data_IF_271103580009
#
_entry.id   IF_271103580009
#
_cell.length_a   1.000
_cell.length_b   1.000
_cell.length_c   1.000
_cell.angle_alpha   90.00
_cell.angle_beta   90.00
_cell.angle_gamma   90.00
#
_symmetry.space_group_name_H-M   'P 1'
#
loop_
_entity.id
_entity.type
_entity.pdbx_description
1 polymer ?
#
# COMPACT_ATOMS: atom_id res chain seq x y z
N UNK A 1 -37.81 -22.62 -44.51
CA UNK A 1 -36.32 -21.38 -44.70
C UNK A 1 -35.26 -22.02 -43.46
N UNK A 2 -34.55 -22.93 -43.96
CA UNK A 2 -33.72 -23.85 -43.01
C UNK A 2 -32.95 -22.79 -41.92
N UNK A 3 -33.01 -22.91 -40.62
CA UNK A 3 -32.13 -22.10 -39.39
C UNK A 3 -30.63 -22.78 -39.36
N UNK A 4 -30.48 -23.89 -39.96
CA UNK A 4 -29.01 -24.74 -39.99
C UNK A 4 -27.91 -23.82 -39.83
N UNK A 5 -28.06 -22.47 -40.93
CA UNK A 5 -26.81 -21.72 -41.37
C UNK A 5 -26.26 -20.54 -40.43
N UNK A 6 -27.30 -20.47 -39.47
CA UNK A 6 -27.59 -19.19 -38.50
C UNK A 6 -27.25 -19.64 -37.36
N UNK A 7 -27.31 -21.41 -36.75
CA UNK A 7 -26.73 -22.32 -35.62
C UNK A 7 -25.25 -22.12 -35.62
N UNK A 8 -24.87 -22.47 -37.03
CA UNK A 8 -23.60 -22.68 -37.34
C UNK A 8 -22.43 -21.57 -36.85
N UNK A 9 -22.84 -20.21 -37.25
CA UNK A 9 -22.60 -19.14 -36.90
C UNK A 9 -22.66 -18.41 -35.86
N UNK A 10 -23.46 -18.85 -34.85
CA UNK A 10 -23.82 -18.56 -33.60
C UNK A 10 -22.70 -19.11 -32.54
N UNK A 11 -22.47 -20.49 -32.79
CA UNK A 11 -21.64 -21.18 -32.24
C UNK A 11 -19.98 -21.00 -32.31
N UNK A 12 -19.54 -21.22 -33.30
CA UNK A 12 -18.24 -20.30 -34.03
C UNK A 12 -18.06 -19.06 -33.23
N UNK A 13 -19.04 -18.07 -32.82
CA UNK A 13 -18.67 -16.63 -32.71
C UNK A 13 -18.75 -16.91 -31.04
N UNK A 14 -19.23 -17.63 -30.23
CA UNK A 14 -19.01 -18.43 -29.02
C UNK A 14 -18.18 -19.00 -28.52
N UNK A 15 -17.62 -19.93 -29.11
CA UNK A 15 -16.52 -20.62 -29.37
C UNK A 15 -15.13 -19.42 -29.01
N UNK A 16 -14.85 -18.79 -30.64
CA UNK A 16 -14.02 -17.54 -30.38
C UNK A 16 -14.03 -16.89 -29.33
N UNK A 17 -15.27 -16.54 -28.27
CA UNK A 17 -15.36 -15.02 -27.92
C UNK A 17 -14.62 -15.94 -25.94
N UNK A 18 -15.08 -17.14 -25.85
CA UNK A 18 -14.60 -18.00 -24.87
C UNK A 18 -13.33 -18.35 -24.83
N UNK A 19 -12.36 -18.50 -26.44
CA UNK A 19 -11.13 -18.45 -26.40
C UNK A 19 -10.62 -17.24 -26.13
N UNK A 20 -10.81 -16.07 -26.58
CA UNK A 20 -10.34 -14.76 -26.34
C UNK A 20 -10.81 -14.37 -24.75
N UNK A 21 -11.69 -14.91 -24.81
CA UNK A 21 -12.08 -14.33 -22.63
C UNK A 21 -10.78 -15.50 -21.83
N UNK A 22 -10.96 -16.87 -22.18
CA UNK A 22 -9.96 -17.59 -21.59
C UNK A 22 -8.25 -17.00 -21.84
N UNK A 23 -7.80 -17.06 -22.71
CA UNK A 23 -6.28 -16.11 -23.30
C UNK A 23 -6.06 -15.20 -22.28
N UNK A 24 -7.08 -14.15 -21.93
CA UNK A 24 -7.14 -12.69 -21.21
C UNK A 24 -6.90 -13.23 -20.04
N UNK A 25 -7.55 -14.57 -19.30
CA UNK A 25 -7.29 -14.76 -17.99
C UNK A 25 -5.76 -15.33 -17.37
N UNK A 26 -5.38 -16.28 -18.40
CA UNK A 26 -3.86 -16.32 -18.20
C UNK A 26 -2.92 -15.96 -16.46
N UNK A 27 -2.71 -16.71 -15.65
CA UNK A 27 -2.67 -16.74 -14.38
C UNK A 27 -1.39 -15.72 -14.58
N UNK A 28 -1.33 -14.78 -13.80
CA UNK A 28 0.37 -13.85 -14.68
C UNK A 28 0.95 -14.88 -14.22
N UNK A 29 1.98 -14.99 -15.22
CA UNK A 29 3.05 -15.25 -14.95
C UNK A 29 4.28 -14.16 -14.29
N UNK A 30 4.63 -14.75 -13.03
CA UNK A 30 5.53 -14.15 -11.95
C UNK A 30 6.27 -13.39 -12.55
N UNK A 31 6.17 -11.86 -12.38
CA UNK A 31 6.88 -11.01 -13.07
C UNK A 31 8.74 -11.49 -12.81
N UNK A 32 8.80 -11.85 -11.32
CA UNK A 32 9.96 -12.21 -10.76
C UNK A 32 10.54 -13.20 -11.43
N UNK A 33 9.88 -14.27 -11.85
CA UNK A 33 10.34 -15.50 -12.51
C UNK A 33 11.04 -14.85 -13.69
N UNK A 34 10.81 -13.86 -14.56
CA UNK A 34 11.49 -13.43 -15.85
C UNK A 34 12.48 -12.28 -15.75
N UNK A 35 12.75 -12.22 -14.59
CA UNK A 35 13.88 -11.00 -14.58
C UNK A 35 15.46 -11.91 -14.20
N UNK A 36 16.17 -11.08 -14.86
CA UNK A 36 17.82 -11.85 -14.72
C UNK A 36 17.98 -11.67 -13.20
N UNK A 37 19.23 -12.82 -12.57
CA UNK A 37 19.67 -12.36 -10.96
C UNK A 37 20.06 -11.20 -11.65
N UNK A 38 20.84 -10.62 -12.38
CA UNK A 38 21.87 -9.78 -12.22
C UNK A 38 21.23 -8.71 -12.13
N UNK A 39 19.65 -8.55 -12.07
CA UNK A 39 19.01 -7.21 -12.28
C UNK A 39 18.61 -6.67 -10.76
N UNK A 40 18.97 -7.90 -9.59
CA UNK A 40 19.12 -7.26 -8.48
C UNK A 40 19.88 -7.96 -7.47
N UNK A 41 21.32 -8.41 -8.18
CA UNK A 41 22.80 -8.91 -7.41
C UNK A 41 23.51 -8.50 -7.79
N UNK A 42 24.46 -8.01 -7.33
CA UNK A 42 25.97 -7.90 -7.61
C UNK A 42 26.19 -9.19 -8.19
N UNK A 43 26.40 -9.87 -9.84
CA UNK A 43 26.73 -11.08 -9.85
C UNK A 43 27.58 -10.79 -11.17
N UNK A 44 28.44 -11.09 -11.59
CA UNK A 44 29.07 -11.43 -12.84
C UNK A 44 28.77 -12.61 -13.54
N UNK A 45 28.02 -13.38 -12.74
CA UNK A 45 27.40 -15.06 -12.70
C UNK A 45 26.73 -15.43 -12.06
N UNK A 46 26.54 -16.71 -11.78
CA UNK A 46 25.62 -17.06 -10.56
C UNK A 46 25.49 -16.78 -9.35
N UNK A 47 24.04 -16.66 -8.93
CA UNK A 47 24.02 -15.91 -7.99
C UNK A 47 24.42 -17.30 -6.63
N UNK A 48 25.25 -17.61 -5.51
CA UNK A 48 25.18 -18.15 -4.42
C UNK A 48 24.67 -17.81 -3.35
N UNK A 49 24.60 -19.22 -2.59
CA UNK A 49 23.89 -18.16 -1.31
C UNK A 49 24.67 -17.10 0.27
N UNK A 50 26.10 -17.56 -0.48
CA UNK A 50 26.95 -16.79 0.25
C UNK A 50 26.93 -15.42 0.25
N UNK A 51 26.49 -14.95 -1.38
CA UNK A 51 26.73 -13.57 -2.07
C UNK A 51 25.65 -12.91 -2.32
N UNK A 52 24.45 -13.77 -2.35
CA UNK A 52 22.84 -13.03 -2.20
C UNK A 52 22.55 -12.17 -1.65
N UNK A 53 22.85 -11.91 -0.74
CA UNK A 53 22.39 -10.28 0.23
C UNK A 53 23.47 -9.30 -0.40
N UNK A 54 24.41 -9.74 -1.58
CA UNK A 54 25.18 -8.68 -2.30
C UNK A 54 23.91 -7.70 -3.64
N UNK A 55 23.81 -6.71 -3.09
CA UNK A 55 22.61 -6.20 -3.83
C UNK A 55 23.45 -4.87 -4.51
N UNK A 56 22.85 -4.42 -6.07
CA UNK A 56 22.95 -3.75 -6.80
C UNK A 56 22.66 -2.46 -6.25
N UNK A 57 21.71 -2.20 -5.76
CA UNK A 57 21.38 -1.11 -4.41
C UNK A 57 20.61 -1.35 -3.73
N UNK A 58 19.79 -0.58 -2.53
CA UNK A 58 19.07 -1.26 -1.38
C UNK A 58 18.11 -1.80 -1.61
N UNK A 59 17.40 -2.61 -0.42
CA UNK A 59 16.36 -3.43 -1.13
C UNK A 59 15.04 -2.43 -1.52
N UNK A 60 14.66 -1.11 -0.92
CA UNK A 60 13.75 -0.70 -1.22
C UNK A 60 13.77 0.27 -2.39
N UNK A 61 14.79 0.65 -2.72
CA UNK A 61 15.76 1.28 -4.05
C UNK A 61 14.69 -0.21 -5.22
N UNK A 62 15.02 -1.28 -4.81
CA UNK A 62 14.73 -2.42 -5.99
C UNK A 62 13.42 -2.85 -5.92
N UNK A 63 12.75 -2.56 -4.48
CA UNK A 63 11.46 -3.19 -4.71
C UNK A 63 10.67 -1.85 -5.05
N UNK A 64 10.74 -0.57 -5.23
CA UNK A 64 9.91 0.47 -5.47
C UNK A 64 10.02 0.60 -6.73
N UNK A 65 11.27 -0.08 -7.64
CA UNK A 65 10.83 0.01 -9.20
C UNK A 65 9.56 -1.41 -9.35
N UNK A 66 8.94 -2.28 -8.97
CA UNK A 66 7.96 -3.05 -9.45
C UNK A 66 6.96 -2.33 -8.50
N UNK A 67 7.02 -2.26 -7.26
CA UNK A 67 6.22 -1.86 -5.64
C UNK A 67 6.27 -0.15 -5.62
N UNK A 68 5.66 0.60 -6.54
CA UNK A 68 6.50 1.95 -5.89
C UNK A 68 5.14 2.64 -4.82
N UNK A 69 4.14 1.41 -4.92
CA UNK A 69 3.15 1.83 -3.64
C UNK A 69 3.66 1.31 -2.05
N UNK A 70 3.92 0.04 -2.28
CA UNK A 70 4.38 -0.80 -1.05
C UNK A 70 4.86 0.27 0.12
N UNK A 71 6.01 1.10 -0.23
CA UNK A 71 7.07 1.99 0.43
C UNK A 71 6.23 2.88 1.22
N UNK A 72 5.16 3.38 0.33
CA UNK A 72 4.32 4.98 0.74
C UNK A 72 3.60 4.32 2.17
N UNK A 73 2.94 3.12 2.40
CA UNK A 73 2.15 2.65 3.57
C UNK A 73 2.38 1.35 3.80
N UNK A 74 4.08 1.08 4.34
CA UNK A 74 4.57 0.25 4.91
C UNK A 74 4.80 -0.10 6.17
N UNK A 75 4.91 -1.08 7.16
CA UNK A 75 5.83 -0.61 8.17
C UNK A 75 7.37 -0.30 7.72
N UNK A 76 7.89 0.45 8.07
CA UNK A 76 9.24 1.47 8.04
C UNK A 76 10.20 -0.01 7.53
N UNK A 77 11.03 0.18 6.64
CA UNK A 77 11.83 -0.65 6.07
C UNK A 77 13.29 0.46 5.82
N UNK A 78 14.65 -0.31 5.72
CA UNK A 78 15.83 0.71 5.57
C UNK A 78 16.48 0.93 7.10
N UNK A 79 15.66 0.49 7.85
CA UNK A 79 16.04 0.62 9.48
C UNK A 79 16.42 -0.35 10.20
N UNK A 80 17.55 0.07 10.95
CA UNK A 80 18.41 -0.54 12.29
C UNK A 80 17.42 -1.10 13.65
N UNK A 81 16.93 -2.31 13.72
CA UNK A 81 16.05 -2.31 14.62
C UNK A 81 16.77 -2.14 16.01
N UNK A 82 16.10 -1.47 17.09
CA UNK A 82 16.06 -1.39 18.66
C UNK A 82 16.52 -2.67 19.22
N UNK A 83 16.17 -3.50 18.76
CA UNK A 83 16.34 -4.84 19.37
C UNK A 83 16.94 -6.24 18.06
N UNK A 84 17.54 -7.24 18.72
CA UNK A 84 17.71 -8.19 17.56
C UNK A 84 16.51 -8.94 17.54
N UNK A 85 16.67 -9.02 15.90
CA UNK A 85 15.24 -9.60 15.18
C UNK A 85 15.53 -11.51 15.42
N UNK A 86 14.15 -11.99 14.99
CA UNK A 86 14.32 -13.31 15.66
C UNK A 86 14.60 -13.58 14.59
N UNK A 87 15.58 -14.77 14.58
CA UNK A 87 15.96 -15.39 13.39
C UNK A 87 15.15 -15.82 12.24
N UNK A 88 13.72 -15.69 12.26
CA UNK A 88 12.88 -16.10 11.03
C UNK A 88 12.65 -14.86 10.77
N UNK A 89 13.27 -13.56 10.86
CA UNK A 89 13.17 -11.99 10.23
C UNK A 89 14.40 -11.67 10.49
N UNK A 90 15.46 -12.00 9.04
CA UNK A 90 16.87 -11.72 9.27
C UNK A 90 16.73 -10.57 8.97
N UNK A 91 18.27 -9.49 8.96
CA UNK A 91 18.15 -8.18 8.80
C UNK A 91 19.57 -8.10 7.63
N UNK A 92 19.08 -7.27 6.97
CA UNK A 92 20.36 -7.01 5.53
C UNK A 92 21.91 -7.06 5.84
N UNK A 93 22.67 -7.22 5.28
CA UNK A 93 24.12 -7.02 5.37
C UNK A 93 25.07 -5.69 6.23
N UNK A 94 23.72 -4.91 6.60
CA UNK A 94 24.36 -3.60 7.08
C UNK A 94 23.39 -3.75 8.52
N UNK A 95 22.59 -4.76 8.75
CA UNK A 95 22.36 -4.99 9.88
C UNK A 95 20.65 -3.99 10.04
N UNK A 96 19.99 -4.21 8.70
CA UNK A 96 18.72 -3.25 8.73
C UNK A 96 17.90 -4.12 8.31
N UNK A 97 16.38 -3.70 8.94
CA UNK A 97 15.23 -4.96 8.63
C UNK A 97 15.00 -3.94 7.33
N UNK A 98 14.83 -5.05 5.98
CA UNK A 98 14.31 -4.57 4.66
C UNK A 98 13.36 -5.28 4.06
N UNK A 99 12.50 -4.96 3.02
CA UNK A 99 11.35 -6.40 2.70
C UNK A 99 11.78 -8.04 2.63
N UNK A 100 12.77 -8.08 2.45
CA UNK A 100 13.28 -9.32 2.51
C UNK A 100 13.38 -9.73 4.12
N UNK A 101 13.30 -8.85 4.66
CA UNK A 101 13.28 -9.50 6.19
C UNK A 101 12.02 -10.14 6.64
N UNK A 102 11.05 -10.08 5.75
CA UNK A 102 9.50 -10.01 6.20
C UNK A 102 9.12 -11.15 5.36
N UNK A 103 9.50 -10.89 3.61
CA UNK A 103 8.91 -11.96 2.50
C UNK A 103 10.18 -12.66 1.70
N UNK A 104 9.58 -13.95 1.63
CA UNK A 104 10.51 -14.80 0.73
C UNK A 104 10.51 -14.18 -0.58
N UNK A 105 11.60 -13.44 -1.17
CA UNK A 105 11.89 -12.85 -2.53
C UNK A 105 11.87 -13.61 -3.30
N UNK A 106 12.73 -15.39 -3.54
CA UNK A 106 12.50 -16.40 -4.47
C UNK A 106 11.49 -17.11 -3.65
N UNK A 107 10.35 -16.91 -3.67
CA UNK A 107 9.05 -17.60 -3.55
C UNK A 107 7.88 -17.61 -4.59
N UNK A 108 7.08 -17.63 -3.95
CA UNK A 108 5.39 -17.30 -4.39
C UNK A 108 4.96 -15.77 -3.82
N UNK A 109 4.31 -15.37 -5.27
CA UNK A 109 4.38 -13.69 -4.71
C UNK A 109 3.44 -13.56 -3.65
N UNK A 110 4.35 -12.21 -2.79
CA UNK A 110 4.21 -11.46 -1.61
C UNK A 110 3.85 -12.73 -0.40
N UNK A 111 4.41 -13.52 -0.28
CA UNK A 111 5.15 -14.96 0.45
C UNK A 111 5.36 -14.04 1.53
N UNK A 112 4.71 -14.11 2.83
CA UNK A 112 5.76 -14.09 4.09
C UNK A 112 6.73 -14.93 4.73
N UNK A 113 7.96 -14.48 4.83
CA UNK A 113 8.68 -15.72 5.87
C UNK A 113 8.27 -15.81 7.27
N UNK A 114 7.95 -17.39 7.80
CA UNK A 114 7.37 -18.06 8.75
C UNK A 114 5.98 -17.78 8.45
N UNK A 115 5.42 -18.51 10.15
CA UNK A 115 4.27 -18.51 9.94
C UNK A 115 2.93 -17.42 10.80
N UNK A 116 4.10 -16.64 11.63
CA UNK A 116 3.48 -15.92 12.26
C UNK A 116 2.73 -14.63 11.28
N UNK A 117 1.06 -14.40 12.29
CA UNK A 117 0.12 -13.50 11.06
C UNK A 117 -0.08 -12.52 12.10
N UNK A 118 -0.83 -11.58 12.02
CA UNK A 118 -1.23 -10.43 12.23
C UNK A 118 -0.70 -9.88 13.69
N UNK A 119 -1.38 -10.15 14.61
CA UNK A 119 -0.51 -9.54 15.88
C UNK A 119 0.36 -9.99 16.08
N UNK A 120 0.35 -11.81 16.18
CA UNK A 120 1.98 -12.30 16.49
C UNK A 120 2.88 -12.17 15.56
N UNK A 121 2.81 -11.60 14.20
CA UNK A 121 3.57 -10.87 13.65
C UNK A 121 4.63 -9.95 14.21
N UNK A 122 3.41 -9.03 14.46
CA UNK A 122 3.75 -7.73 14.92
C UNK A 122 4.70 -8.06 16.43
N UNK A 123 4.59 -8.75 16.96
CA UNK A 123 5.22 -9.07 18.29
C UNK A 123 6.58 -9.77 18.12
N UNK A 124 6.86 -10.03 16.97
CA UNK A 124 8.11 -10.86 16.82
C UNK A 124 9.59 -9.61 17.02
N UNK A 125 8.55 -8.43 17.11
CA UNK A 125 9.45 -7.11 16.91
C UNK A 125 9.62 -6.18 18.15
N UNK A 126 8.10 -6.02 18.45
CA UNK A 126 7.40 -4.91 19.39
C UNK A 126 6.99 -5.90 20.37
N UNK A 127 7.09 -5.08 21.65
CA UNK A 127 6.16 -5.73 23.27
C UNK A 127 4.65 -4.81 23.11
N UNK A 128 3.87 -5.28 23.93
CA UNK A 128 2.48 -5.10 24.09
C UNK A 128 2.01 -3.20 24.20
N UNK A 129 3.35 -2.84 24.84
CA UNK A 129 3.61 -1.31 25.64
C UNK A 129 3.80 -0.79 24.17
N UNK A 130 4.47 -0.78 23.27
CA UNK A 130 4.57 -0.14 21.93
C UNK A 130 3.13 0.17 21.46
N UNK A 131 2.45 -1.12 21.49
CA UNK A 131 0.87 -0.90 20.87
C UNK A 131 -0.20 0.34 21.99
N UNK A 132 -0.02 0.17 23.22
CA UNK A 132 -0.82 0.89 24.20
C UNK A 132 -0.31 2.31 24.11
N UNK A 133 0.86 2.68 23.50
CA UNK A 133 1.21 4.25 23.70
C UNK A 133 0.27 4.71 21.94
N UNK A 134 -0.20 3.92 21.24
CA UNK A 134 -1.24 4.60 20.05
C UNK A 134 -2.59 4.92 20.82
N UNK A 135 -3.08 5.62 20.19
CA UNK A 135 -4.12 6.48 20.69
C UNK A 135 -5.24 5.21 20.40
N UNK A 136 -5.21 4.03 19.20
CA UNK A 136 -6.37 3.25 18.90
C UNK A 136 -5.89 1.82 19.65
N UNK A 137 -4.85 2.22 20.80
CA UNK A 137 -3.67 0.90 21.01
C UNK A 137 -3.50 -0.28 19.97
N UNK A 138 -3.07 0.21 18.90
CA UNK A 138 -2.03 -0.53 17.94
C UNK A 138 -3.40 -1.07 17.12
N UNK A 139 -4.79 -1.42 17.10
CA UNK A 139 -5.60 -2.15 16.54
C UNK A 139 -5.63 -1.74 15.07
N UNK A 140 -5.62 -0.75 14.32
CA UNK A 140 -5.20 -0.46 12.83
C UNK A 140 -3.80 -1.46 12.30
N UNK A 141 -2.77 -1.39 13.06
CA UNK A 141 -1.21 -1.58 12.99
C UNK A 141 -1.63 -3.18 12.81
N UNK A 142 -2.24 -4.00 13.36
CA UNK A 142 -2.52 -4.87 13.80
C UNK A 142 -2.80 -5.93 12.42
N UNK A 143 -4.35 -5.26 12.00
CA UNK A 143 -4.83 -6.05 10.57
C UNK A 143 -3.94 -6.25 9.88
N UNK A 144 -3.00 -5.17 9.29
CA UNK A 144 -2.36 -5.47 8.05
C UNK A 144 -0.71 -5.02 7.91
N UNK A 145 0.31 -5.01 7.56
CA UNK A 145 1.62 -4.89 7.52
C UNK A 145 1.94 -3.66 6.52
N UNK A 146 0.65 -3.51 5.60
CA UNK A 146 0.93 -2.40 4.58
C UNK A 146 -0.58 -2.08 4.20
N UNK A 147 -0.79 -0.76 4.06
CA UNK A 147 -2.31 -0.26 3.64
C UNK A 147 -2.63 -0.49 2.34
N UNK A 148 -2.47 -1.67 1.74
CA UNK A 148 -3.58 -1.89 0.31
C UNK A 148 -3.23 -3.35 0.06
N UNK A 149 -2.72 -4.18 1.23
CA UNK A 149 -2.54 -5.59 0.78
C UNK A 149 -3.87 -6.27 0.67
N UNK A 150 -4.96 -5.27 1.09
CA UNK A 150 -6.60 -6.01 1.01
C UNK A 150 -7.14 -5.89 -0.54
N UNK A 151 -6.89 -7.00 -1.07
CA UNK A 151 -8.07 -7.23 -2.57
C UNK A 151 -9.17 -5.99 -2.52
N UNK A 152 -9.25 -5.02 -2.64
CA UNK A 152 -10.67 -4.45 -2.45
C UNK A 152 -12.09 -5.06 -2.98
N UNK A 153 -12.13 -6.25 -2.58
CA UNK A 153 -13.59 -7.19 -2.97
C UNK A 153 -14.49 -6.35 -2.21
N UNK A 154 -15.08 -5.34 -2.85
CA UNK A 154 -16.84 -4.60 -2.16
C UNK A 154 -16.33 -3.49 -1.76
N UNK A 155 -14.77 -2.46 -2.16
CA UNK A 155 -14.68 -0.84 -2.07
C UNK A 155 -15.47 -0.57 -2.72
N UNK A 156 -16.28 0.85 -2.22
CA UNK A 156 -17.28 1.52 -3.19
C UNK A 156 -16.08 2.27 -4.10
N UNK A 157 -16.56 2.13 -5.63
CA UNK A 157 -15.99 2.61 -6.28
C UNK A 157 -15.25 3.96 -6.27
N UNK A 158 -15.38 4.98 -5.63
CA UNK A 158 -15.32 6.42 -5.16
C UNK A 158 -14.08 6.35 -4.14
N UNK A 159 -14.03 5.52 -3.50
CA UNK A 159 -12.43 5.54 -2.09
C UNK A 159 -11.74 5.13 -2.71
N UNK A 160 -10.43 5.60 -2.21
CA UNK A 160 -9.39 4.26 -2.55
C UNK A 160 -9.04 3.71 -1.51
N UNK A 161 -8.09 2.82 -1.85
CA UNK A 161 -8.20 1.74 -1.01
C UNK A 161 -7.05 1.91 0.63
N UNK A 162 -6.42 3.22 0.36
CA UNK A 162 -5.62 3.19 1.85
C UNK A 162 -6.86 4.08 2.75
N UNK A 163 -7.90 4.89 1.88
CA UNK A 163 -9.11 5.54 2.69
C UNK A 163 -10.36 4.11 3.10
N UNK A 164 -10.21 3.19 2.56
CA UNK A 164 -10.88 2.32 2.60
C UNK A 164 -10.22 1.32 3.90
N UNK A 165 -9.31 1.57 4.12
CA UNK A 165 -8.95 0.35 4.89
C UNK A 165 -8.58 1.44 6.29
N UNK A 166 -8.62 2.31 6.10
CA UNK A 166 -9.17 3.33 7.91
C UNK A 166 -10.29 3.28 7.94
N UNK A 167 -11.22 3.43 7.29
CA UNK A 167 -12.55 3.75 7.33
C UNK A 167 -12.87 2.13 7.69
N UNK A 168 -12.38 1.06 7.56
CA UNK A 168 -12.69 -0.55 8.22
C UNK A 168 -12.92 -0.13 9.99
N UNK A 169 -11.93 0.28 10.33
CA UNK A 169 -11.82 0.61 11.79
C UNK A 169 -12.36 1.82 11.84
N UNK A 170 -12.22 3.26 11.33
CA UNK A 170 -12.44 4.56 11.49
C UNK A 170 -13.73 5.07 11.13
N UNK A 171 -14.60 4.06 10.70
CA UNK A 171 -15.93 4.14 10.17
C UNK A 171 -17.07 3.86 10.80
N UNK A 172 -18.07 3.68 10.71
CA UNK A 172 -19.48 2.67 11.47
C UNK A 172 -18.48 1.91 12.44
N UNK A 173 -17.46 1.19 12.05
CA UNK A 173 -17.17 -0.07 13.15
C UNK A 173 -16.05 0.87 14.19
N UNK A 174 -16.03 2.31 14.34
CA UNK A 174 -14.81 2.79 14.79
C UNK A 174 -15.55 3.80 16.04
N UNK A 175 -14.65 4.02 16.53
CA UNK A 175 -14.50 5.17 17.49
C UNK A 175 -15.90 6.81 17.24
N UNK A 176 -16.45 6.54 15.86
CA UNK A 176 -16.95 7.34 15.20
C UNK A 176 -16.85 8.53 14.86
N UNK A 177 -15.39 8.90 15.21
CA UNK A 177 -15.02 10.31 15.41
C UNK A 177 -14.67 10.76 13.56
N UNK A 178 -14.76 10.27 12.61
CA UNK A 178 -15.14 10.19 11.49
C UNK A 178 -15.62 9.57 10.35
N UNK A 179 -16.74 10.27 9.92
CA UNK A 179 -17.45 9.43 8.42
C UNK A 179 -17.06 9.86 6.95
N UNK A 180 -17.16 8.93 6.37
CA UNK A 180 -17.19 9.30 4.65
C UNK A 180 -18.24 8.91 4.05
N UNK A 181 -19.03 10.22 3.60
CA UNK A 181 -20.38 10.26 3.01
C UNK A 181 -20.28 9.19 1.75
N UNK A 182 -21.13 8.80 1.22
CA UNK A 182 -21.34 8.18 -0.23
C UNK A 182 -20.53 9.05 -1.31
N UNK A 183 -20.51 10.62 -1.01
CA UNK A 183 -19.69 11.11 -2.13
C UNK A 183 -18.38 11.52 -1.73
N UNK A 184 -17.85 10.19 -1.23
CA UNK A 184 -16.29 10.38 -0.77
C UNK A 184 -15.83 11.76 0.04
N UNK A 185 -16.42 12.66 0.87
CA UNK A 185 -16.48 13.70 1.41
C UNK A 185 -16.13 12.91 2.69
N UNK A 186 -14.78 12.96 3.52
CA UNK A 186 -14.67 12.50 5.02
C UNK A 186 -14.94 13.93 5.64
N UNK A 187 -15.55 13.73 6.93
CA UNK A 187 -16.38 14.18 7.76
C UNK A 187 -15.76 14.31 9.10
N UNK A 188 -14.70 15.30 9.37
CA UNK A 188 -14.33 15.08 10.92
C UNK A 188 -15.45 15.29 12.19
N UNK A 189 -15.50 15.35 13.19
CA UNK A 189 -16.21 15.52 14.32
C UNK A 189 -16.42 17.35 14.81
N UNK A 190 -17.21 17.71 15.50
CA UNK A 190 -16.66 19.04 15.48
C UNK A 190 -15.94 20.17 15.76
N UNK A 191 -14.78 20.04 15.64
CA UNK A 191 -13.54 20.38 15.38
C UNK A 191 -12.82 20.35 13.70
N UNK A 192 -12.94 19.71 13.11
CA UNK A 192 -12.38 19.33 12.05
C UNK A 192 -12.81 19.47 10.96
N UNK A 193 -11.85 19.81 9.81
CA UNK A 193 -11.90 20.26 8.62
C UNK A 193 -12.82 19.08 7.72
N UNK A 194 -13.71 18.88 6.64
CA UNK A 194 -14.45 18.04 5.66
C UNK A 194 -13.76 18.44 4.50
N UNK A 195 -13.12 17.32 4.02
CA UNK A 195 -12.57 17.29 3.20
C UNK A 195 -12.79 16.23 2.10
N UNK A 196 -13.16 16.09 0.56
CA UNK A 196 -12.82 15.22 -0.51
C UNK A 196 -11.66 14.19 -0.50
N UNK A 197 -12.16 12.99 -0.27
CA UNK A 197 -11.17 11.81 -0.18
C UNK A 197 -11.34 10.93 -1.45
N UNK A 198 -10.50 9.52 -2.33
CA UNK A 198 -10.03 9.22 -3.41
C UNK A 198 -10.19 10.34 -4.25
N UNK A 199 -9.91 11.77 -4.27
CA UNK A 199 -10.21 12.21 -5.53
C UNK A 199 -8.88 12.82 -5.94
N UNK A 200 -8.68 12.50 -7.70
CA UNK A 200 -7.64 12.65 -8.08
C UNK A 200 -7.33 14.29 -7.86
N UNK A 201 -6.00 14.42 -7.81
CA UNK A 201 -5.44 15.76 -7.23
C UNK A 201 -4.38 16.69 -8.17
N UNK A 202 -3.92 15.87 -9.39
CA UNK A 202 -3.76 16.41 -10.39
C UNK A 202 -5.37 17.35 -11.11
N UNK A 203 -6.14 16.53 -11.32
CA UNK A 203 -7.32 17.12 -12.21
C UNK A 203 -7.42 18.20 -11.25
N UNK A 204 -8.12 17.53 -10.26
CA UNK A 204 -8.42 18.91 -9.06
C UNK A 204 -8.11 20.40 -9.42
N UNK A 205 -6.17 20.57 -8.99
CA UNK A 205 -5.64 21.40 -9.62
C UNK A 205 -5.70 21.87 -10.55
N UNK A 206 -5.94 21.05 -11.74
CA UNK A 206 -6.47 21.70 -13.42
C UNK A 206 -7.89 22.85 -13.20
N UNK A 207 -8.74 22.71 -11.94
CA UNK A 207 -9.49 24.10 -12.12
C UNK A 207 -9.23 24.82 -11.19
N UNK A 208 -7.84 25.19 -10.92
CA UNK A 208 -7.61 26.32 -10.15
C UNK A 208 -7.90 26.59 -8.91
N UNK A 209 -7.12 27.14 -8.36
CA UNK A 209 -7.66 27.38 -6.20
C UNK A 209 -6.89 26.37 -5.47
N UNK A 210 -5.70 25.81 -6.54
CA UNK A 210 -5.02 24.76 -5.57
C UNK A 210 -3.22 24.49 -6.06
N UNK A 211 -2.14 24.23 -5.35
CA UNK A 211 -0.67 24.29 -5.73
C UNK A 211 -0.51 23.37 -6.61
N UNK A 212 0.73 23.26 -7.37
CA UNK A 212 0.79 22.09 -7.95
C UNK A 212 1.52 21.13 -7.23
N UNK A 213 0.84 20.08 -7.54
CA UNK A 213 1.76 19.02 -6.93
C UNK A 213 3.29 18.76 -6.75
N UNK A 214 3.89 19.25 -7.34
CA UNK A 214 5.71 19.54 -6.95
C UNK A 214 5.86 20.38 -5.66
N UNK A 215 5.07 21.37 -5.96
CA UNK A 215 5.04 22.81 -4.67
C UNK A 215 4.23 22.01 -3.36
N UNK A 216 3.50 20.59 -3.19
CA UNK A 216 3.61 20.44 -1.71
C UNK A 216 4.57 19.93 -1.02
N UNK A 217 4.40 20.29 0.27
CA UNK A 217 5.16 19.28 1.60
C UNK A 217 5.73 18.06 1.02
N UNK A 218 7.05 17.68 1.08
CA UNK A 218 7.34 16.20 0.47
C UNK A 218 6.93 15.14 1.46
N UNK A 219 6.15 15.49 2.81
CA UNK A 219 5.13 14.84 3.55
C UNK A 219 3.70 14.55 3.32
N UNK A 220 3.30 15.71 2.11
CA UNK A 220 2.01 14.82 1.92
C UNK A 220 2.00 13.61 0.53
N UNK A 221 1.59 12.72 1.16
CA UNK A 221 1.31 11.51 0.39
C UNK A 221 0.28 11.50 -0.55
N UNK A 222 0.43 11.61 -1.98
CA UNK A 222 -0.82 11.30 -2.72
C UNK A 222 -1.02 9.86 -3.90
N UNK A 223 -1.17 8.91 -2.67
CA UNK A 223 -0.77 7.29 -3.28
C UNK A 223 -1.76 7.32 -4.28
N UNK A 224 -1.20 6.84 -5.55
CA UNK A 224 -1.74 6.87 -6.87
C UNK A 224 -2.17 8.12 -7.88
N UNK A 225 -1.42 9.53 -7.07
CA UNK A 225 -1.87 10.81 -7.25
C UNK A 225 -3.78 11.46 -6.74
N UNK A 226 -3.96 10.18 -6.13
CA UNK A 226 -5.39 10.55 -5.01
C UNK A 226 -5.05 11.51 -3.67
N UNK A 227 -5.68 12.19 -3.45
CA UNK A 227 -5.85 12.45 -1.86
C UNK A 227 -6.86 11.69 -1.41
N UNK A 228 -6.05 10.67 -0.13
CA UNK A 228 -6.03 10.12 1.06
C UNK A 228 -6.29 10.28 2.27
N UNK A 229 -6.66 9.62 3.14
CA UNK A 229 -6.60 9.98 4.33
C UNK A 229 -5.32 9.57 5.17
N UNK A 230 -4.30 8.81 3.97
CA UNK A 230 -2.76 9.11 4.46
C UNK A 230 -2.08 10.25 4.27
N UNK A 231 -3.13 11.04 2.70
CA UNK A 231 -1.97 12.36 2.43
C UNK A 231 -1.97 13.23 3.66
N UNK A 232 -3.02 13.34 4.63
CA UNK A 232 -3.10 14.10 5.88
C UNK A 232 -2.72 13.31 7.03
N UNK A 233 -3.04 12.11 7.16
CA UNK A 233 -2.22 11.74 8.36
C UNK A 233 -1.30 10.37 8.48
N UNK A 234 -0.49 10.07 9.67
CA UNK A 234 0.28 9.54 9.57
C UNK A 234 -0.83 8.16 9.88
N UNK A 235 -0.04 7.12 8.94
CA UNK A 235 -1.00 5.37 8.99
C UNK A 235 0.06 4.72 9.57
N UNK A 236 1.32 4.38 9.42
CA UNK A 236 2.02 3.30 10.29
C UNK A 236 3.30 4.22 10.80
N UNK A 237 2.86 4.34 12.29
CA UNK A 237 3.63 4.97 13.12
C UNK A 237 2.81 5.26 14.28
N UNK A 238 4.27 5.30 15.38
CA UNK A 238 3.54 6.05 16.64
C UNK A 238 2.73 6.52 17.38
N UNK A 239 2.44 7.42 15.90
CA UNK A 239 2.23 9.08 16.00
C UNK A 239 0.85 8.50 14.91
N UNK A 240 0.25 7.50 14.87
CA UNK A 240 -0.85 7.00 14.18
C UNK A 240 -1.78 8.10 14.34
N UNK A 241 -2.53 7.71 12.99
CA UNK A 241 -3.75 9.33 13.25
C UNK A 241 -3.54 10.78 12.94
N UNK A 242 -1.86 10.87 13.56
CA UNK A 242 -1.34 12.56 13.48
C UNK A 242 -1.27 12.89 12.36
N UNK A 243 -1.57 14.03 11.89
CA UNK A 243 -1.29 15.32 11.08
C UNK A 243 0.39 14.91 10.20
N UNK A 244 0.48 14.91 9.49
CA UNK A 244 2.13 14.35 8.70
C UNK A 244 2.72 16.21 8.82
N UNK A 245 1.71 16.56 8.67
CA UNK A 245 2.67 18.37 8.39
C UNK A 245 1.71 19.22 9.52
N UNK A 246 2.16 18.99 11.37
CA UNK A 246 1.92 19.97 11.77
C UNK A 246 1.53 21.37 11.74
N UNK A 247 0.81 22.04 10.99
CA UNK A 247 0.52 23.62 11.77
C UNK A 247 -0.48 23.90 11.62
N UNK A 248 -0.11 25.02 13.41
CA UNK A 248 -1.22 25.31 13.59
C UNK A 248 -2.31 26.48 13.35
N UNK A 249 -3.50 26.37 13.15
CA UNK A 249 -4.41 27.34 12.25
C UNK A 249 -5.09 27.35 11.09
N UNK A 250 -5.20 25.98 10.32
CA UNK A 250 -5.45 25.76 9.35
C UNK A 250 -3.90 25.71 7.83
N UNK A 251 -3.10 25.87 8.49
CA UNK A 251 -1.91 25.41 7.81
C UNK A 251 -1.74 24.22 6.50
N UNK A 252 -2.37 23.26 7.24
CA UNK A 252 -2.83 21.87 6.65
C UNK A 252 -3.46 22.55 4.80
N UNK A 253 -4.23 23.15 5.42
CA UNK A 253 -5.30 23.45 4.36
C UNK A 253 -4.36 24.22 3.02
N UNK A 254 -3.64 25.07 2.89
CA UNK A 254 -2.90 26.02 2.49
C UNK A 254 -1.69 24.76 1.92
N UNK A 255 -1.36 23.91 2.45
CA UNK A 255 -0.61 23.25 1.66
C UNK A 255 -1.02 22.47 0.15
N UNK A 256 -2.35 22.51 0.39
CA UNK A 256 -3.01 21.95 -0.90
C UNK A 256 -3.66 23.17 -1.66
N UNK A 257 -4.26 23.96 -0.89
CA UNK A 257 -5.08 25.29 -1.58
C UNK A 257 -4.20 26.72 -1.56
N UNK A 258 -4.60 27.16 -2.67
CA UNK A 258 -3.91 28.70 -3.29
C UNK A 258 -4.94 29.00 -3.09
N UNK A 259 -5.55 29.69 -1.71
CA UNK A 259 -6.63 30.64 -1.23
C UNK A 259 -6.05 32.19 -0.91
#
# INVERSE_FOLDING_TARGET
MSLAPLRVALAAIVTGCIGLWVSAQSPGTDPLAARACADCHVSSGQVDPARANVLLAGQETLCQDCHPRAAVASHPTGIKPSMAPVAEYPVDWKGELTCSSCHLIHGEHGALRGERRRREFCLACHDDGFFERMADGGRSLVVSAHLESSSAEGATPLLDPYTTQCMDCHGDNGDGAIDVSQQAISRHGASGVNHPVGIDYDKASGFGGFRARRALDPGIELPGGLVSCISCHRGYSQQHGAIRVARRGGGLCLECHDL
#
